data_IF_654655670820
#
_entry.id   IF_654655670820
#
_cell.length_a   1.000
_cell.length_b   1.000
_cell.length_c   1.000
_cell.angle_alpha   90.00
_cell.angle_beta   90.00
_cell.angle_gamma   90.00
#
_symmetry.space_group_name_H-M   'P 1'
#
loop_
_entity.id
_entity.type
_entity.pdbx_description
1 polymer ?
#
# COMPACT_ATOMS: atom_id res chain seq x y z
N UNK A 1 -42.32 -30.29 -47.01
CA UNK A 1 -41.00 -29.87 -47.20
C UNK A 1 -40.82 -28.30 -46.95
N UNK A 2 -41.86 -27.16 -46.76
CA UNK A 2 -41.71 -25.96 -46.35
C UNK A 2 -41.93 -25.68 -44.82
N UNK A 3 -42.72 -26.73 -43.68
CA UNK A 3 -43.16 -26.21 -42.75
C UNK A 3 -41.79 -27.14 -41.91
N UNK A 4 -41.01 -28.18 -42.32
CA UNK A 4 -39.98 -28.87 -41.94
C UNK A 4 -38.47 -27.40 -41.94
N UNK A 5 -38.43 -26.71 -43.13
CA UNK A 5 -37.47 -25.83 -43.05
C UNK A 5 -38.01 -24.79 -42.11
N UNK A 6 -39.08 -24.19 -41.66
CA UNK A 6 -39.25 -23.19 -41.23
C UNK A 6 -38.69 -23.70 -39.39
N UNK A 7 -39.17 -25.22 -39.38
CA UNK A 7 -39.22 -25.53 -37.83
C UNK A 7 -37.37 -25.77 -37.65
N UNK A 8 -36.56 -25.86 -38.67
CA UNK A 8 -35.15 -25.95 -38.53
C UNK A 8 -34.66 -24.43 -38.47
N UNK A 9 -35.33 -23.61 -39.21
CA UNK A 9 -34.39 -22.70 -39.07
C UNK A 9 -34.62 -21.59 -37.51
N UNK A 10 -36.15 -22.28 -37.12
CA UNK A 10 -36.69 -21.54 -35.96
C UNK A 10 -35.59 -22.13 -34.90
N UNK A 11 -35.42 -23.38 -34.99
CA UNK A 11 -34.45 -23.66 -34.10
C UNK A 11 -33.02 -23.83 -34.22
N UNK A 12 -31.99 -23.12 -34.91
CA UNK A 12 -30.99 -22.69 -35.49
C UNK A 12 -31.18 -21.44 -34.86
N UNK A 13 -32.11 -20.25 -34.71
CA UNK A 13 -32.14 -18.73 -34.16
C UNK A 13 -32.12 -19.60 -32.61
N UNK A 14 -32.78 -19.82 -33.07
CA UNK A 14 -32.84 -20.12 -30.92
C UNK A 14 -31.48 -20.64 -30.88
N UNK A 15 -30.91 -21.75 -31.01
CA UNK A 15 -29.71 -22.38 -30.77
C UNK A 15 -28.78 -20.86 -30.84
N UNK A 16 -28.52 -19.49 -31.79
CA UNK A 16 -27.92 -18.57 -31.71
C UNK A 16 -28.47 -17.81 -31.08
N UNK A 17 -29.33 -17.13 -30.33
CA UNK A 17 -29.72 -16.66 -29.26
C UNK A 17 -29.51 -17.11 -27.51
N UNK A 18 -29.14 -18.80 -27.61
CA UNK A 18 -28.29 -19.19 -26.41
C UNK A 18 -26.71 -18.96 -26.81
N UNK A 19 -26.17 -18.87 -27.56
CA UNK A 19 -24.97 -18.86 -27.83
C UNK A 19 -24.53 -17.65 -27.73
N UNK A 20 -25.34 -16.44 -27.57
CA UNK A 20 -25.41 -14.86 -27.06
C UNK A 20 -24.78 -14.89 -25.87
N UNK A 21 -24.97 -15.45 -25.13
CA UNK A 21 -24.35 -15.37 -23.53
C UNK A 21 -22.97 -15.84 -23.22
N UNK A 22 -22.30 -15.76 -23.99
CA UNK A 22 -20.68 -16.08 -24.04
C UNK A 22 -20.48 -14.67 -22.46
N UNK A 23 -19.28 -15.63 -21.87
CA UNK A 23 -18.34 -15.02 -21.24
C UNK A 23 -17.42 -13.98 -21.80
N UNK A 24 -17.35 -13.28 -21.92
CA UNK A 24 -16.32 -12.30 -22.11
C UNK A 24 -15.00 -12.85 -22.47
N UNK A 25 -14.15 -12.21 -23.10
CA UNK A 25 -12.90 -13.03 -23.54
C UNK A 25 -11.85 -12.23 -22.22
N UNK A 26 -11.17 -12.54 -22.47
CA UNK A 26 -9.65 -11.89 -21.51
C UNK A 26 -9.79 -10.35 -22.15
N UNK A 27 -9.59 -10.15 -23.62
CA UNK A 27 -9.30 -8.97 -24.56
C UNK A 27 -10.49 -7.77 -24.16
N UNK A 28 -11.97 -8.50 -24.23
CA UNK A 28 -12.67 -7.70 -24.38
C UNK A 28 -12.92 -6.81 -22.70
N UNK A 29 -12.61 -8.31 -21.60
CA UNK A 29 -13.12 -7.71 -19.81
C UNK A 29 -11.25 -6.39 -19.79
N UNK A 30 -10.65 -6.48 -20.23
CA UNK A 30 -9.13 -5.94 -20.41
C UNK A 30 -9.58 -4.57 -20.88
N UNK A 31 -10.32 -4.61 -22.17
CA UNK A 31 -10.75 -2.93 -23.02
C UNK A 31 -11.38 -2.49 -21.91
N UNK A 32 -12.75 -2.86 -21.50
CA UNK A 32 -13.86 -2.70 -20.48
C UNK A 32 -12.81 -2.21 -19.65
N UNK A 33 -11.92 -2.44 -18.92
CA UNK A 33 -11.51 -1.98 -17.71
C UNK A 33 -10.43 -0.87 -18.14
N UNK A 34 -9.97 -0.75 -18.64
CA UNK A 34 -9.32 0.40 -19.73
C UNK A 34 -9.91 1.75 -20.13
N UNK A 35 -10.79 1.54 -20.43
CA UNK A 35 -11.85 2.38 -20.91
C UNK A 35 -12.67 3.13 -19.58
N UNK A 36 -13.26 2.18 -18.70
CA UNK A 36 -13.62 2.29 -17.68
C UNK A 36 -12.78 3.75 -16.53
N UNK A 37 -11.15 3.14 -16.37
CA UNK A 37 -10.22 3.22 -15.59
C UNK A 37 -10.35 4.84 -16.60
N UNK A 38 -9.99 5.22 -17.67
CA UNK A 38 -9.91 6.52 -18.70
C UNK A 38 -11.24 7.38 -18.56
N UNK A 39 -12.45 6.75 -18.74
CA UNK A 39 -13.30 7.55 -18.00
C UNK A 39 -13.44 7.69 -16.94
N UNK A 40 -13.71 7.31 -15.57
CA UNK A 40 -13.23 8.33 -14.61
C UNK A 40 -13.09 9.55 -14.22
N UNK A 41 -13.94 10.02 -13.40
CA UNK A 41 -13.34 11.13 -12.68
C UNK A 41 -12.59 11.38 -11.56
N UNK A 42 -12.87 10.14 -10.62
CA UNK A 42 -12.80 9.66 -9.69
C UNK A 42 -13.41 8.62 -9.09
N UNK A 43 -13.41 8.51 -7.71
CA UNK A 43 -13.59 7.45 -6.69
C UNK A 43 -14.13 7.59 -5.63
N UNK A 44 -14.47 6.97 -4.74
CA UNK A 44 -14.11 6.52 -3.08
C UNK A 44 -14.46 5.27 -2.99
N UNK A 45 -13.46 4.68 -2.41
CA UNK A 45 -13.68 3.54 -1.89
C UNK A 45 -12.81 3.28 -0.57
N UNK A 46 -13.46 1.81 0.52
CA UNK A 46 -12.85 1.60 1.25
C UNK A 46 -12.77 0.06 1.43
N UNK A 47 -11.34 -0.57 1.91
CA UNK A 47 -10.89 -1.36 1.61
C UNK A 47 -10.61 -1.77 3.72
N UNK A 48 -10.18 -3.03 3.51
CA UNK A 48 -9.12 -4.05 4.37
C UNK A 48 -8.24 -4.22 3.77
N UNK A 49 -6.82 -4.11 4.64
CA UNK A 49 -5.57 -4.80 3.91
C UNK A 49 -5.40 -5.55 5.09
N UNK A 50 -4.72 -6.94 4.68
CA UNK A 50 -3.79 -7.91 5.34
C UNK A 50 -2.85 -7.65 5.06
N UNK A 51 -1.69 -7.63 5.89
CA UNK A 51 -0.12 -7.72 5.97
C UNK A 51 0.22 -8.98 6.56
N UNK A 52 0.85 -10.23 6.08
CA UNK A 52 0.91 -11.26 6.29
C UNK A 52 2.67 -10.94 6.66
N UNK A 53 3.16 -10.53 7.31
CA UNK A 53 4.61 -9.70 8.07
C UNK A 53 4.96 -10.35 9.62
N UNK A 54 6.05 -10.96 9.43
CA UNK A 54 6.75 -11.42 11.07
C UNK A 54 5.40 -12.87 11.60
N UNK A 55 5.68 -12.54 12.75
CA UNK A 55 4.50 -13.70 13.89
C UNK A 55 3.12 -13.77 13.81
N UNK A 56 2.63 -12.12 13.43
CA UNK A 56 1.28 -11.83 13.31
C UNK A 56 0.84 -11.18 12.02
N UNK A 57 -0.20 -11.54 11.28
CA UNK A 57 -0.63 -10.46 10.60
C UNK A 57 -1.03 -9.34 10.74
N UNK A 58 -0.68 -8.20 10.09
CA UNK A 58 -1.25 -6.76 10.51
C UNK A 58 -2.60 -6.09 9.64
N UNK A 59 -3.58 -5.86 10.49
CA UNK A 59 -4.65 -5.56 9.56
C UNK A 59 -4.96 -4.24 9.48
N UNK A 60 -5.53 -3.47 8.43
CA UNK A 60 -5.85 -1.80 8.12
C UNK A 60 -6.90 -1.72 7.42
N UNK A 61 -7.45 -0.66 8.09
CA UNK A 61 -8.67 -0.20 7.51
C UNK A 61 -8.34 0.60 6.10
N UNK A 62 -8.73 1.39 5.11
CA UNK A 62 -8.12 1.92 4.24
C UNK A 62 -9.38 2.86 3.58
N UNK A 63 -9.29 4.03 3.66
CA UNK A 63 -10.22 5.30 3.24
C UNK A 63 -9.06 5.69 1.95
N UNK A 64 -9.77 5.19 0.51
CA UNK A 64 -9.46 5.97 -0.46
C UNK A 64 -10.16 6.87 -1.42
N UNK A 65 -9.50 7.87 -1.44
CA UNK A 65 -10.26 9.03 -2.42
C UNK A 65 -9.84 9.49 -3.26
N UNK A 66 -9.89 9.63 -5.02
CA UNK A 66 -9.02 9.90 -6.11
C UNK A 66 -10.00 10.67 -6.80
N UNK A 67 -9.38 11.63 -7.06
CA UNK A 67 -10.03 12.53 -8.11
C UNK A 67 -9.16 13.05 -9.31
N UNK A 68 -9.60 13.02 -10.55
CA UNK A 68 -8.70 13.29 -11.60
C UNK A 68 -8.45 14.97 -11.41
N UNK A 69 -7.12 15.16 -11.88
CA UNK A 69 -6.24 14.56 -12.99
C UNK A 69 -5.20 13.91 -12.05
N UNK A 70 -4.93 13.90 -10.33
CA UNK A 70 -4.40 13.36 -9.75
C UNK A 70 -4.16 13.78 -8.23
N UNK A 71 -5.57 14.15 -7.65
CA UNK A 71 -5.29 14.36 -6.47
C UNK A 71 -5.52 12.48 -5.97
N UNK A 72 -5.36 12.63 -4.84
CA UNK A 72 -5.13 11.36 -3.71
C UNK A 72 -5.22 11.53 -2.24
N UNK A 73 -6.25 10.51 -1.55
CA UNK A 73 -6.31 10.64 -0.31
C UNK A 73 -6.51 9.26 -0.09
N UNK A 74 -5.49 8.48 0.82
CA UNK A 74 -5.26 7.35 1.05
C UNK A 74 -5.31 7.27 2.72
N UNK A 75 -5.87 7.01 3.21
CA UNK A 75 -6.20 7.04 4.98
C UNK A 75 -6.25 5.52 5.38
N UNK A 76 -4.55 5.37 5.51
CA UNK A 76 -4.55 3.76 6.78
C UNK A 76 -4.66 3.43 8.22
N UNK A 77 -5.73 2.88 8.24
CA UNK A 77 -5.84 2.95 10.02
C UNK A 77 -5.67 1.65 10.49
N UNK A 78 -4.71 1.12 11.82
CA UNK A 78 -4.70 0.32 12.12
C UNK A 78 -5.06 0.48 13.78
N UNK A 79 -6.10 -0.07 13.90
CA UNK A 79 -7.09 0.14 15.20
C UNK A 79 -6.36 -0.56 16.49
N UNK A 80 -5.74 -1.88 16.34
CA UNK A 80 -5.23 -2.44 17.38
C UNK A 80 -3.69 -1.99 18.07
N UNK A 81 -3.47 -1.05 16.77
CA UNK A 81 -2.41 -0.27 17.49
C UNK A 81 -2.31 1.54 17.56
N UNK A 82 -3.82 1.45 17.16
CA UNK A 82 -3.96 2.86 17.61
C UNK A 82 -3.20 3.66 16.64
N UNK A 83 -2.89 3.36 15.34
CA UNK A 83 -1.93 4.12 14.43
C UNK A 83 -2.86 4.52 13.32
N UNK A 84 -2.25 5.26 12.73
CA UNK A 84 -2.97 6.28 11.53
C UNK A 84 -2.13 6.60 10.86
N UNK A 85 -1.83 6.84 9.10
CA UNK A 85 -1.39 7.66 8.27
C UNK A 85 -2.22 7.75 6.96
N UNK A 86 -1.67 9.25 6.41
CA UNK A 86 -2.29 9.00 5.06
C UNK A 86 -1.23 9.73 4.30
N UNK A 87 -1.68 8.99 3.05
CA UNK A 87 -0.77 9.35 1.86
C UNK A 87 -1.68 10.66 1.18
N UNK A 88 -0.95 11.63 0.93
CA UNK A 88 -2.07 12.85 0.11
C UNK A 88 -1.35 12.95 -0.61
N UNK A 89 -1.79 13.08 -1.88
CA UNK A 89 -1.48 13.97 -3.35
C UNK A 89 -2.09 14.80 -4.01
N UNK A 90 -1.83 16.23 -3.94
CA UNK A 90 -2.36 17.33 -4.68
C UNK A 90 -1.68 17.87 -5.35
N UNK A 91 -2.06 19.26 -5.81
CA UNK A 91 -1.57 20.22 -7.01
C UNK A 91 -0.19 20.99 -6.20
N UNK A 92 0.32 20.54 -4.90
CA UNK A 92 1.32 20.67 -4.12
C UNK A 92 2.53 19.86 -3.96
N UNK A 93 1.87 18.65 -4.09
CA UNK A 93 3.15 17.53 -3.92
C UNK A 93 2.59 16.50 -3.19
N UNK A 94 3.37 15.00 -3.05
CA UNK A 94 3.03 13.93 -2.31
C UNK A 94 3.64 14.11 -1.00
N UNK A 95 2.68 13.77 -0.31
CA UNK A 95 2.63 13.87 1.34
C UNK A 95 2.58 12.79 1.76
N UNK A 96 3.56 12.50 2.92
CA UNK A 96 2.49 11.40 4.52
C UNK A 96 2.82 12.13 5.77
N UNK A 97 0.97 12.20 5.86
CA UNK A 97 0.76 12.54 7.14
C UNK A 97 0.85 11.95 8.17
N UNK A 98 1.46 12.29 9.19
CA UNK A 98 1.36 11.18 10.33
C UNK A 98 0.41 11.64 11.58
N UNK A 99 -0.28 11.71 12.33
CA UNK A 99 -1.57 12.50 12.55
C UNK A 99 -0.89 12.83 14.37
N UNK A 100 -0.58 11.43 14.66
CA UNK A 100 0.06 11.34 16.12
C UNK A 100 0.94 11.82 16.29
N UNK A 101 1.62 12.70 15.28
CA UNK A 101 2.85 13.13 15.62
C UNK A 101 2.81 14.47 15.23
N UNK A 102 1.81 14.87 14.89
CA UNK A 102 1.00 16.00 14.08
C UNK A 102 2.48 16.25 12.97
N UNK A 103 3.15 15.52 12.41
CA UNK A 103 4.02 15.95 10.92
C UNK A 103 3.51 15.42 9.68
N UNK A 104 4.10 16.29 8.86
CA UNK A 104 3.90 16.12 7.22
C UNK A 104 5.01 16.28 6.41
N UNK A 105 5.15 14.90 6.27
CA UNK A 105 6.37 14.62 5.08
C UNK A 105 6.01 14.63 3.91
N UNK A 106 6.74 15.76 3.23
CA UNK A 106 6.64 16.15 1.55
C UNK A 106 7.95 15.45 0.81
N UNK A 107 7.52 14.54 -0.30
CA UNK A 107 8.14 14.13 -1.09
C UNK A 107 7.90 14.53 -2.50
N UNK A 108 9.04 14.37 -2.71
CA UNK A 108 9.45 14.54 -4.51
C UNK A 108 8.95 13.14 -5.14
N UNK A 109 8.22 13.01 -5.55
CA UNK A 109 7.57 11.65 -5.95
C UNK A 109 7.00 11.29 -6.64
N UNK A 110 7.27 10.48 -7.56
CA UNK A 110 5.92 10.48 -9.16
C UNK A 110 4.23 9.62 -8.46
N UNK A 111 4.70 8.86 -7.38
CA UNK A 111 3.56 8.18 -6.42
C UNK A 111 2.46 8.97 -6.94
N UNK A 112 0.78 7.96 -7.22
CA UNK A 112 1.36 6.35 -7.21
C UNK A 112 1.96 5.43 -8.51
N UNK A 113 2.60 6.41 -9.60
CA UNK A 113 2.76 6.16 -11.07
C UNK A 113 3.61 4.96 -11.16
N UNK A 114 4.59 4.98 -10.13
CA UNK A 114 5.99 4.88 -10.25
C UNK A 114 6.49 3.06 -9.46
N UNK A 115 4.61 3.02 -8.90
CA UNK A 115 5.23 1.56 -8.27
C UNK A 115 3.42 1.16 -8.21
N UNK A 116 3.33 -0.66 -8.47
CA UNK A 116 1.95 -0.59 -8.16
C UNK A 116 1.64 -0.35 -6.85
N UNK A 117 0.24 -0.53 -6.65
CA UNK A 117 -0.43 0.10 -5.50
C UNK A 117 -2.08 -0.71 -5.53
N UNK A 118 -1.69 -2.22 -4.48
CA UNK A 118 -2.74 -2.97 -4.24
C UNK A 118 -4.37 -2.41 -3.94
N UNK A 119 -4.36 -1.51 -3.72
CA UNK A 119 -5.30 -0.87 -3.35
C UNK A 119 -5.89 0.98 -3.98
N UNK A 120 -5.29 0.79 -4.98
CA UNK A 120 -5.71 1.73 -6.17
C UNK A 120 -6.03 1.70 -7.57
N UNK A 121 -7.37 1.83 -7.51
CA UNK A 121 -8.61 0.97 -8.85
C UNK A 121 -7.30 1.30 -10.58
N UNK A 122 -6.54 2.55 -10.61
CA UNK A 122 -6.05 2.86 -11.63
C UNK A 122 -4.34 1.75 -11.73
N UNK A 123 -3.73 1.76 -10.33
CA UNK A 123 -2.87 0.65 -10.61
C UNK A 123 -3.09 -0.62 -11.00
N UNK A 124 -4.11 -1.07 -10.33
CA UNK A 124 -4.36 -2.45 -10.93
C UNK A 124 -5.13 -3.05 -12.10
N UNK A 125 -5.42 -2.05 -13.07
CA UNK A 125 -5.45 -1.99 -14.06
C UNK A 125 -4.14 -1.75 -15.06
N UNK A 126 -3.49 -0.91 -14.75
CA UNK A 126 -2.06 -0.41 -14.81
C UNK A 126 -1.42 -1.95 -15.35
N UNK A 127 -1.42 -2.32 -13.77
CA UNK A 127 -1.02 -4.15 -14.16
C UNK A 127 -1.24 -4.93 -14.73
N UNK A 128 -2.45 -5.08 -15.15
CA UNK A 128 -2.73 -6.06 -15.81
C UNK A 128 -2.39 -5.54 -17.39
N UNK A 129 -2.96 -3.97 -17.82
CA UNK A 129 -2.48 -3.73 -19.23
C UNK A 129 -0.85 -4.01 -19.75
N UNK A 130 0.08 -3.78 -18.80
CA UNK A 130 1.08 -3.97 -18.58
C UNK A 130 2.12 -5.69 -18.75
N UNK A 131 1.20 -6.60 -18.00
CA UNK A 131 1.45 -8.06 -18.38
C UNK A 131 0.68 -8.30 -19.72
N UNK A 132 1.60 -8.67 -20.74
CA UNK A 132 0.82 -9.52 -21.51
C UNK A 132 0.98 -11.28 -21.37
N UNK A 133 0.98 -11.43 -20.36
CA UNK A 133 1.32 -13.21 -19.80
C UNK A 133 0.11 -13.29 -18.94
N UNK A 134 -0.55 -11.95 -19.23
CA UNK A 134 -1.93 -12.34 -17.37
C UNK A 134 -2.82 -13.27 -17.82
N UNK A 135 -2.81 -14.18 -16.69
CA UNK A 135 -3.84 -15.39 -16.76
C UNK A 135 -5.25 -15.06 -16.60
N UNK A 136 -5.90 -15.42 -16.97
CA UNK A 136 -7.80 -14.43 -17.07
C UNK A 136 -8.71 -15.93 -16.47
N UNK A 137 -9.43 -16.01 -16.18
CA UNK A 137 -10.72 -16.73 -15.18
C UNK A 137 -11.96 -15.61 -15.18
N UNK A 138 -12.90 -16.21 -15.53
CA UNK A 138 -14.48 -15.73 -15.68
C UNK A 138 -15.20 -16.79 -14.87
N UNK A 139 -15.62 -16.14 -13.53
CA UNK A 139 -16.08 -17.12 -13.03
C UNK A 139 -17.80 -16.58 -13.25
N UNK A 140 -18.89 -17.20 -12.10
CA UNK A 140 -20.29 -16.99 -12.09
C UNK A 140 -20.44 -15.08 -11.65
N UNK A 141 -19.85 -14.80 -11.04
CA UNK A 141 -20.13 -13.30 -10.56
C UNK A 141 -18.83 -12.57 -11.24
N UNK A 142 -17.83 -12.75 -11.34
CA UNK A 142 -15.88 -12.46 -11.20
C UNK A 142 -15.13 -12.73 -12.37
N UNK A 143 -14.53 -11.38 -12.67
CA UNK A 143 -13.38 -11.71 -13.56
C UNK A 143 -12.06 -11.70 -12.33
N UNK A 144 -11.36 -13.02 -12.60
CA UNK A 144 -10.42 -12.73 -11.80
C UNK A 144 -8.56 -13.09 -13.01
N UNK A 145 -7.85 -12.32 -12.84
CA UNK A 145 -6.65 -11.74 -13.54
C UNK A 145 -5.57 -12.14 -12.48
N UNK A 146 -4.46 -13.05 -13.13
CA UNK A 146 -2.82 -13.26 -12.38
C UNK A 146 -1.98 -12.87 -12.89
N UNK A 147 -1.44 -11.32 -12.51
CA UNK A 147 -0.63 -10.57 -13.10
C UNK A 147 0.66 -10.39 -12.51
N UNK A 148 1.50 -9.96 -13.06
CA UNK A 148 3.03 -9.49 -12.48
C UNK A 148 2.70 -8.40 -11.93
N UNK A 149 3.42 -8.01 -10.57
CA UNK A 149 3.28 -6.46 -10.34
C UNK A 149 4.38 -5.66 -10.66
N UNK A 150 4.58 -4.57 -10.12
CA UNK A 150 5.09 -3.37 -10.48
C UNK A 150 5.98 -2.52 -9.38
N UNK A 151 6.17 -3.57 -8.82
CA UNK A 151 6.40 -3.25 -7.17
C UNK A 151 8.22 -3.10 -7.23
N UNK A 152 8.67 -2.11 -6.56
CA UNK A 152 10.37 -1.88 -6.43
C UNK A 152 11.00 -3.25 -5.91
N UNK A 153 10.50 -3.96 -5.40
CA UNK A 153 11.08 -5.07 -4.84
C UNK A 153 9.99 -6.37 -5.65
N UNK A 154 10.22 -6.30 -6.75
CA UNK A 154 9.68 -7.37 -7.40
C UNK A 154 10.01 -8.77 -7.78
N UNK A 155 11.41 -8.89 -7.11
CA UNK A 155 11.90 -10.22 -6.77
C UNK A 155 11.12 -10.89 -5.71
N UNK A 156 10.79 -10.09 -4.77
CA UNK A 156 10.55 -10.65 -3.35
C UNK A 156 8.63 -11.01 -3.81
N UNK A 157 7.98 -9.70 -4.47
CA UNK A 157 6.34 -9.71 -4.03
C UNK A 157 6.33 -9.54 -6.28
N UNK A 158 6.21 -11.41 -6.73
CA UNK A 158 6.81 -11.14 -8.25
C UNK A 158 5.16 -11.15 -8.93
N UNK A 159 3.87 -11.86 -8.06
CA UNK A 159 2.84 -12.03 -8.94
C UNK A 159 1.43 -11.01 -8.17
N UNK A 160 0.26 -11.37 -8.75
CA UNK A 160 -0.25 -10.67 -8.22
C UNK A 160 -2.35 -11.67 -8.20
N UNK A 161 -3.12 -11.56 -7.39
CA UNK A 161 -4.32 -12.31 -8.46
C UNK A 161 -5.36 -10.92 -7.94
N UNK A 162 -5.93 -10.26 -8.44
CA UNK A 162 -6.71 -9.16 -9.10
C UNK A 162 -8.30 -9.54 -9.38
N UNK A 163 -9.33 -9.58 -8.46
CA UNK A 163 -10.81 -9.71 -8.18
C UNK A 163 -11.50 -8.46 -8.77
N UNK A 164 -12.33 -8.77 -9.95
CA UNK A 164 -13.32 -7.93 -10.02
C UNK A 164 -14.80 -8.25 -10.42
N UNK A 165 -15.63 -7.25 -9.95
CA UNK A 165 -17.32 -7.69 -9.68
C UNK A 165 -17.66 -7.78 -11.58
N UNK A 166 -18.15 -8.59 -12.10
CA UNK A 166 -18.69 -8.73 -13.05
C UNK A 166 -19.78 -7.60 -13.60
N UNK A 167 -20.23 -6.69 -14.46
CA UNK A 167 -20.97 -5.57 -14.55
C UNK A 167 -20.90 -4.19 -14.42
N UNK A 168 -19.93 -3.95 -12.98
CA UNK A 168 -19.62 -2.80 -12.38
C UNK A 168 -17.77 -2.79 -12.76
N UNK A 169 -17.23 -3.47 -12.56
CA UNK A 169 -16.06 -3.70 -12.66
C UNK A 169 -15.59 -3.15 -11.50
N UNK A 170 -16.23 -2.87 -10.38
CA UNK A 170 -15.49 -3.04 -9.09
C UNK A 170 -14.13 -3.67 -8.60
N UNK A 171 -13.46 -3.73 -8.26
CA UNK A 171 -12.21 -4.06 -7.32
C UNK A 171 -13.14 -4.91 -6.54
N UNK A 172 -12.89 -6.39 -6.06
CA UNK A 172 -13.87 -7.15 -5.13
C UNK A 172 -12.37 -7.79 -4.04
N UNK A 173 -11.44 -8.04 -4.05
CA UNK A 173 -10.26 -8.48 -4.23
C UNK A 173 -8.81 -8.21 -4.49
N UNK A 174 -7.67 -7.88 -4.02
CA UNK A 174 -6.20 -8.03 -4.43
C UNK A 174 -5.55 -8.67 -3.55
N UNK A 175 -4.72 -9.79 -3.87
CA UNK A 175 -3.95 -10.45 -2.89
C UNK A 175 -2.43 -10.45 -4.13
N UNK A 176 -1.39 -10.10 -3.10
CA UNK A 176 -0.11 -9.92 -3.77
C UNK A 176 0.68 -10.95 -3.22
N UNK A 177 1.60 -11.84 -4.34
CA UNK A 177 2.47 -12.80 -3.42
C UNK A 177 3.47 -13.02 -3.21
N UNK A 178 4.22 -13.51 -2.45
CA UNK A 178 5.82 -13.82 -2.38
C UNK A 178 6.29 -15.14 -3.69
N UNK A 179 7.51 -15.37 -4.10
CA UNK A 179 8.10 -15.49 -4.75
C UNK A 179 7.72 -17.38 -4.80
N UNK A 180 7.09 -17.63 -3.14
CA UNK A 180 6.39 -19.34 -2.94
C UNK A 180 5.44 -19.31 -3.53
N UNK A 181 4.61 -18.12 -4.26
CA UNK A 181 2.80 -18.20 -4.05
C UNK A 181 2.53 -17.90 -2.84
N UNK A 182 2.47 -17.37 -1.59
CA UNK A 182 2.01 -17.26 -0.46
C UNK A 182 1.21 -16.07 -0.94
N UNK A 183 0.35 -15.39 0.13
CA UNK A 183 -0.30 -14.33 -0.30
C UNK A 183 0.33 -13.16 1.51
N UNK A 184 0.77 -12.16 0.78
CA UNK A 184 2.06 -11.99 1.87
C UNK A 184 1.06 -10.44 1.97
N UNK A 185 0.49 -10.22 1.30
CA UNK A 185 -0.46 -8.56 1.20
C UNK A 185 -2.00 -9.03 0.70
N UNK A 186 -3.19 -9.15 1.51
CA UNK A 186 -4.07 -9.46 0.80
C UNK A 186 -5.09 -7.57 1.20
N UNK A 187 -5.85 -6.84 -0.10
CA UNK A 187 -6.99 -6.65 0.41
C UNK A 187 -7.80 -6.83 -0.18
N UNK A 188 -9.37 -6.37 0.35
CA UNK A 188 -10.25 -6.60 0.67
C UNK A 188 -11.75 -5.36 0.37
N UNK A 189 -11.79 -5.44 -0.88
CA UNK A 189 -12.89 -4.16 -0.84
C UNK A 189 -14.29 -4.07 -0.64
N UNK A 190 -14.44 -3.30 0.68
CA UNK A 190 -15.99 -3.22 1.06
C UNK A 190 -16.96 -2.27 0.29
N UNK A 191 -16.30 -1.32 -0.04
CA UNK A 191 -17.48 -0.09 -0.94
C UNK A 191 -16.01 0.44 -2.00
N UNK A 192 -17.06 0.73 -2.82
CA UNK A 192 -16.94 1.32 -4.13
C UNK A 192 -18.00 2.19 -4.76
N UNK A 193 -17.44 3.71 -4.74
CA UNK A 193 -18.68 4.44 -5.60
C UNK A 193 -17.30 5.72 -6.86
N UNK A 194 -18.03 5.42 -7.97
CA UNK A 194 -17.62 5.93 -8.99
C UNK A 194 -18.17 7.02 -9.26
N UNK A 195 -17.30 8.29 -9.90
CA UNK A 195 -17.47 9.38 -10.10
C UNK A 195 -18.51 10.46 -8.81
N UNK A 196 -17.79 9.92 -7.77
CA UNK A 196 -18.50 11.00 -6.39
C UNK A 196 -17.79 12.27 -6.43
N UNK A 197 -18.86 13.34 -5.53
CA UNK A 197 -18.30 14.73 -5.70
C UNK A 197 -17.37 15.32 -4.86
N UNK A 198 -16.46 16.19 -5.17
CA UNK A 198 -15.51 16.14 -3.66
C UNK A 198 -15.57 17.94 -3.67
N UNK A 199 -15.56 18.36 -2.30
CA UNK A 199 -15.69 19.73 -1.95
C UNK A 199 -13.92 20.44 -2.48
N UNK A 200 -14.20 21.44 -2.27
CA UNK A 200 -12.69 22.39 -2.69
C UNK A 200 -11.96 21.39 -2.20
N UNK A 201 -11.94 21.20 -0.49
CA UNK A 201 -10.77 21.18 0.59
C UNK A 201 -10.49 19.71 0.93
N UNK A 202 -11.21 18.66 0.01
CA UNK A 202 -11.00 17.12 0.22
C UNK A 202 -9.55 16.65 0.20
N UNK A 203 -8.76 17.18 -0.72
CA UNK A 203 -7.19 17.09 -0.84
C UNK A 203 -6.28 18.25 0.13
N UNK A 204 -6.83 19.36 0.69
CA UNK A 204 -5.85 19.86 1.11
C UNK A 204 -5.32 19.51 2.75
N UNK A 205 -3.92 19.68 2.59
CA UNK A 205 -2.98 18.86 3.57
C UNK A 205 -3.56 19.25 5.12
N UNK A 206 -3.88 20.62 5.60
CA UNK A 206 -4.44 20.78 6.43
C UNK A 206 -5.56 20.00 7.07
N UNK A 207 -6.72 20.36 6.45
CA UNK A 207 -7.92 19.84 6.53
C UNK A 207 -7.97 18.06 6.50
N UNK A 208 -7.04 17.47 5.69
CA UNK A 208 -6.99 15.70 5.41
C UNK A 208 -6.06 15.79 7.03
N UNK A 209 -5.20 16.41 7.71
CA UNK A 209 -4.39 16.12 9.05
C UNK A 209 -5.76 16.12 9.88
N UNK A 210 -6.20 17.51 9.92
CA UNK A 210 -7.24 17.41 11.04
C UNK A 210 -8.20 16.81 11.35
N UNK A 211 -8.53 16.33 10.04
CA UNK A 211 -9.62 15.04 9.72
C UNK A 211 -9.00 13.56 10.09
N UNK A 212 -7.64 13.73 10.00
CA UNK A 212 -7.03 12.38 10.48
C UNK A 212 -7.01 12.39 11.81
N UNK A 213 -6.42 13.71 12.57
CA UNK A 213 -6.36 13.48 14.20
C UNK A 213 -8.15 13.60 14.87
N UNK A 214 -8.61 13.88 14.21
CA UNK A 214 -10.08 13.59 14.80
C UNK A 214 -10.45 11.75 15.15
N UNK A 215 -9.64 11.65 13.91
CA UNK A 215 -9.89 9.91 13.98
C UNK A 215 -9.25 8.79 14.81
N UNK A 216 -7.75 9.52 14.91
CA UNK A 216 -7.37 8.77 16.42
C UNK A 216 -7.63 9.05 17.69
N UNK A 217 -8.36 8.39 18.47
CA UNK A 217 -8.44 8.50 20.26
C UNK A 217 -7.39 8.95 20.75
N UNK A 218 -7.69 10.23 21.00
CA UNK A 218 -6.48 11.08 21.86
C UNK A 218 -6.39 10.40 23.14
N UNK A 219 -4.77 9.21 22.89
CA UNK A 219 -4.01 9.06 23.97
C UNK A 219 -3.90 10.06 24.83
N UNK A 220 -4.50 9.97 25.69
CA UNK A 220 -4.09 10.69 27.11
C UNK A 220 -2.77 10.74 27.25
N UNK A 221 -1.76 12.33 27.72
CA UNK A 221 -0.48 11.86 27.68
C UNK A 221 -0.08 11.35 28.91
N UNK A 222 0.07 9.38 28.51
CA UNK A 222 0.30 8.86 29.15
C UNK A 222 2.12 8.69 29.49
N UNK A 223 2.44 9.85 30.01
CA UNK A 223 3.59 10.35 29.66
C UNK A 223 5.04 9.09 30.34
N UNK A 224 5.13 7.71 30.03
CA UNK A 224 5.67 6.81 29.87
C UNK A 224 5.68 5.73 29.16
N UNK A 225 5.26 5.47 27.73
CA UNK A 225 5.89 5.00 27.03
C UNK A 225 6.94 4.88 27.12
N UNK A 226 7.57 3.28 27.53
CA UNK A 226 9.14 3.62 27.74
C UNK A 226 9.59 2.73 26.65
N UNK A 227 10.70 3.73 26.14
CA UNK A 227 11.12 3.72 24.83
C UNK A 227 11.83 2.13 24.75
N UNK A 228 11.04 1.31 23.76
CA UNK A 228 11.78 0.08 23.97
C UNK A 228 12.41 -0.48 22.65
N UNK A 229 13.50 -0.39 22.21
CA UNK A 229 14.47 -0.84 21.36
C UNK A 229 13.81 -2.15 20.59
N UNK A 230 14.07 -2.36 19.18
CA UNK A 230 13.22 -2.74 18.14
C UNK A 230 14.27 -3.37 17.48
N UNK A 231 14.16 -4.46 17.03
CA UNK A 231 15.04 -5.25 15.90
C UNK A 231 14.78 -5.67 14.74
N UNK A 232 16.01 -5.86 13.98
CA UNK A 232 15.53 -6.47 12.71
C UNK A 232 15.21 -7.96 12.95
N UNK A 233 14.46 -8.47 12.28
CA UNK A 233 14.39 -10.31 12.19
C UNK A 233 14.43 -10.42 10.93
N UNK A 234 15.18 -9.68 9.99
CA UNK A 234 15.63 -10.44 8.58
C UNK A 234 16.55 -11.17 9.05
N UNK A 235 16.27 -12.20 7.99
CA UNK A 235 17.14 -13.54 7.52
C UNK A 235 18.22 -13.10 6.76
N UNK A 236 19.26 -12.43 6.84
CA UNK A 236 20.60 -12.03 5.93
C UNK A 236 21.74 -12.64 6.03
N UNK A 237 22.02 -13.57 4.99
CA UNK A 237 22.66 -14.85 5.29
C UNK A 237 24.39 -14.08 5.96
N UNK A 238 24.69 -14.80 7.02
CA UNK A 238 26.12 -13.92 7.62
C UNK A 238 25.78 -12.91 8.45
N UNK A 239 25.14 -12.10 8.58
CA UNK A 239 24.86 -10.59 9.13
C UNK A 239 24.43 -11.18 10.80
N UNK A 240 24.92 -10.39 11.90
CA UNK A 240 24.58 -10.38 13.24
C UNK A 240 24.51 -8.92 13.96
N UNK A 241 23.87 -8.94 14.90
CA UNK A 241 23.44 -7.46 15.99
C UNK A 241 25.27 -7.79 16.40
N UNK A 242 26.11 -6.35 16.01
CA UNK A 242 27.57 -6.83 16.69
C UNK A 242 27.77 -5.71 17.84
N UNK A 243 27.23 -4.49 17.58
CA UNK A 243 26.77 -3.46 18.68
C UNK A 243 25.50 -3.05 19.20
N UNK A 244 24.74 -2.67 20.41
CA UNK A 244 23.84 -2.00 21.15
C UNK A 244 24.08 -0.83 21.24
N UNK A 245 23.97 0.12 21.11
CA UNK A 245 23.96 1.55 21.95
C UNK A 245 22.78 2.44 22.48
N UNK A 246 22.55 2.58 23.42
CA UNK A 246 21.36 3.31 24.05
C UNK A 246 21.97 4.35 24.27
N UNK A 247 21.75 6.13 24.04
CA UNK A 247 22.15 7.48 24.37
C UNK A 247 20.77 8.31 24.87
N UNK A 248 21.07 8.84 25.98
CA UNK A 248 20.05 10.02 26.10
C UNK A 248 20.31 11.05 25.77
N UNK A 249 19.32 11.85 24.75
CA UNK A 249 19.68 12.75 23.80
C UNK A 249 18.42 14.11 24.46
N UNK A 250 19.14 15.39 24.16
CA UNK A 250 17.70 16.13 24.24
C UNK A 250 16.13 15.67 24.18
N UNK A 251 16.02 15.11 23.02
CA UNK A 251 14.94 14.68 22.59
C UNK A 251 14.23 13.41 23.50
N UNK A 252 14.95 12.76 24.20
CA UNK A 252 14.76 11.52 24.67
C UNK A 252 15.99 10.17 24.61
N UNK A 253 15.72 9.26 24.37
CA UNK A 253 16.65 8.48 24.21
C UNK A 253 16.69 7.92 22.71
N UNK A 254 17.82 7.72 22.31
CA UNK A 254 18.07 7.20 20.83
C UNK A 254 18.87 5.89 21.10
N UNK A 255 18.62 4.59 20.30
CA UNK A 255 19.18 3.62 20.46
C UNK A 255 19.99 3.55 18.66
N UNK A 256 21.03 2.71 18.29
CA UNK A 256 21.88 2.66 17.45
C UNK A 256 22.55 0.76 17.69
N UNK A 257 21.29 0.44 17.01
CA UNK A 257 21.80 -0.98 16.29
C UNK A 257 22.48 -0.92 15.22
N UNK A 258 24.01 -1.77 15.38
CA UNK A 258 24.78 -2.18 14.33
C UNK A 258 24.98 -3.63 13.92
N UNK A 259 24.40 -3.93 12.95
CA UNK A 259 24.55 -5.39 12.48
C UNK A 259 25.77 -5.59 11.40
N UNK A 260 26.71 -6.62 11.17
CA UNK A 260 27.89 -7.01 10.24
C UNK A 260 27.83 -8.17 10.41
N UNK A 261 28.23 -8.78 8.45
CA UNK A 261 28.86 -9.96 8.50
C UNK A 261 30.49 -9.92 7.64
N UNK A 262 31.11 -10.64 6.69
CA UNK A 262 31.97 -10.42 6.20
C UNK A 262 32.07 -9.82 4.93
N UNK A 263 30.92 -9.66 4.29
CA UNK A 263 30.63 -8.39 3.12
C UNK A 263 29.54 -7.37 3.41
N UNK A 264 28.92 -7.15 4.32
CA UNK A 264 28.09 -6.51 4.27
C UNK A 264 27.54 -6.23 5.78
N UNK A 265 27.08 -4.84 6.03
CA UNK A 265 26.62 -4.07 7.28
C UNK A 265 25.68 -2.93 7.05
N UNK A 266 25.08 -3.08 7.98
CA UNK A 266 24.22 -2.30 8.44
C UNK A 266 23.82 -1.50 9.46
N UNK A 267 23.24 -0.39 10.19
CA UNK A 267 22.87 0.40 11.35
C UNK A 267 21.27 0.79 11.09
N UNK A 268 21.12 0.64 11.81
CA UNK A 268 19.55 0.87 12.21
C UNK A 268 19.63 1.95 13.63
N UNK A 269 19.32 3.32 13.39
CA UNK A 269 18.97 4.15 14.89
C UNK A 269 17.40 5.07 14.97
N UNK A 270 16.88 5.00 15.62
CA UNK A 270 15.62 5.04 16.57
C UNK A 270 15.58 5.70 17.76
N UNK A 271 14.79 6.68 17.43
CA UNK A 271 14.73 7.39 18.30
C UNK A 271 13.14 7.65 18.70
N UNK A 272 12.75 8.16 19.73
CA UNK A 272 11.54 8.81 20.44
C UNK A 272 11.97 10.27 19.80
N UNK A 273 10.52 10.17 19.23
CA UNK A 273 9.84 11.52 18.97
C UNK A 273 8.81 12.29 19.38
N UNK A 274 9.00 13.48 20.14
CA UNK A 274 7.93 14.11 20.55
C UNK A 274 6.78 14.42 19.97
N UNK A 275 5.40 14.53 20.53
CA UNK A 275 4.08 15.30 20.08
C UNK A 275 4.45 16.66 19.74
N UNK A 276 4.47 17.23 18.66
CA UNK A 276 4.21 18.68 18.97
C UNK A 276 3.06 18.97 18.53
N UNK A 277 2.60 20.25 19.21
CA UNK A 277 0.92 20.40 19.70
C UNK A 277 0.61 20.66 18.63
N UNK A 278 -1.38 19.94 18.36
CA UNK A 278 -1.63 20.40 17.07
C UNK A 278 -2.03 22.23 17.16
N UNK A 279 -1.28 22.64 17.48
CA UNK A 279 -1.96 23.95 16.83
C UNK A 279 -0.55 24.86 16.23
N UNK A 280 0.33 23.79 15.23
CA UNK A 280 1.01 23.78 14.39
C UNK A 280 1.73 22.30 13.33
N UNK A 281 1.14 22.46 12.53
CA UNK A 281 1.58 21.13 11.37
C UNK A 281 2.94 21.54 11.32
N UNK A 282 4.00 20.40 11.49
CA UNK A 282 5.17 20.69 10.68
C UNK A 282 5.46 20.18 9.48
N UNK A 283 5.88 20.55 8.59
CA UNK A 283 5.78 19.82 7.26
C UNK A 283 7.65 19.72 6.87
N UNK A 284 8.31 18.58 6.95
CA UNK A 284 9.24 17.90 6.74
C UNK A 284 9.58 17.68 5.13
N UNK A 285 10.67 18.48 4.40
CA UNK A 285 10.67 18.08 3.35
C UNK A 285 11.96 17.31 3.62
N UNK A 286 11.46 15.53 2.74
CA UNK A 286 12.21 14.62 2.16
C UNK A 286 12.83 14.43 1.24
N UNK A 287 14.00 13.66 1.11
CA UNK A 287 15.18 13.70 0.36
C UNK A 287 14.53 12.01 -0.46
N UNK A 288 14.42 11.43 -0.97
CA UNK A 288 14.36 10.19 -1.55
C UNK A 288 12.90 9.75 -1.82
N UNK A 289 12.89 8.76 -2.52
CA UNK A 289 12.01 8.29 -3.13
C UNK A 289 10.74 7.30 -1.81
N UNK A 290 9.31 7.19 -2.09
CA UNK A 290 8.57 7.20 -1.37
C UNK A 290 8.76 5.30 -1.53
N UNK A 291 8.58 4.51 -0.44
CA UNK A 291 8.78 3.19 -0.18
C UNK A 291 7.79 2.71 0.79
N UNK A 292 6.72 1.62 0.16
CA UNK A 292 5.95 0.99 0.92
C UNK A 292 6.58 0.11 1.87
N UNK A 293 6.56 -0.21 3.33
CA UNK A 293 7.05 -1.12 4.04
C UNK A 293 6.00 -1.47 4.47
N UNK A 294 4.47 -1.32 3.87
CA UNK A 294 3.44 -2.55 4.20
C UNK A 294 2.93 -1.59 5.29
N UNK A 295 3.00 -1.31 6.86
CA UNK A 295 2.99 -1.21 7.90
C UNK A 295 3.00 0.44 7.87
N UNK A 296 3.82 1.12 7.38
CA UNK A 296 4.06 2.65 7.19
C UNK A 296 4.56 2.67 5.63
N UNK A 297 4.72 4.09 5.23
CA UNK A 297 5.72 4.63 4.49
C UNK A 297 6.58 5.15 4.67
N UNK A 298 7.98 4.63 4.18
CA UNK A 298 8.68 5.13 4.25
C UNK A 298 9.70 6.02 3.16
N UNK A 299 10.50 6.70 3.52
CA UNK A 299 11.74 7.93 2.71
C UNK A 299 13.09 7.34 2.39
N UNK A 300 12.87 6.55 0.65
CA UNK A 300 14.57 5.77 0.47
C UNK A 300 15.18 6.52 -0.30
N UNK A 301 16.30 6.06 -0.32
CA UNK A 301 17.73 6.96 -1.43
C UNK A 301 18.59 5.42 -1.84
N UNK A 302 19.62 6.10 -2.12
CA UNK A 302 20.80 4.70 -2.33
C UNK A 302 21.17 3.94 -1.06
N UNK A 303 21.18 4.90 -0.03
CA UNK A 303 22.17 4.40 1.28
C UNK A 303 21.04 4.14 2.41
N UNK A 304 19.78 4.93 2.19
CA UNK A 304 19.00 5.09 3.92
C UNK A 304 17.63 4.45 3.53
N UNK A 305 16.89 3.82 4.62
CA UNK A 305 15.70 4.36 4.40
C UNK A 305 14.78 5.00 5.81
N UNK A 306 14.42 5.64 5.69
CA UNK A 306 13.45 6.58 7.35
C UNK A 306 12.19 6.29 7.21
N UNK A 307 11.76 5.90 8.19
CA UNK A 307 10.33 6.04 8.40
C UNK A 307 9.84 6.07 9.91
N UNK A 308 8.67 6.44 9.99
CA UNK A 308 7.94 6.16 12.04
C UNK A 308 7.12 5.65 11.76
N UNK A 309 7.21 4.67 12.99
CA UNK A 309 5.92 3.74 13.44
C UNK A 309 5.99 4.18 15.06
N UNK A 310 5.04 3.59 15.51
CA UNK A 310 4.11 4.32 16.95
C UNK A 310 5.40 5.53 17.98
N UNK A 311 5.68 6.41 17.12
CA UNK A 311 5.88 7.42 18.13
C UNK A 311 7.74 7.39 18.05
N UNK A 312 8.43 6.30 17.24
CA UNK A 312 9.12 6.31 17.02
C UNK A 312 9.86 6.80 15.45
N UNK A 313 11.04 7.23 15.20
CA UNK A 313 11.83 7.67 13.84
C UNK A 313 12.87 6.79 13.80
N UNK A 314 12.86 6.04 12.83
CA UNK A 314 13.97 5.22 12.38
C UNK A 314 14.72 5.58 11.00
N UNK A 315 15.72 5.22 11.50
CA UNK A 315 16.60 5.56 9.91
C UNK A 315 17.83 3.82 10.01
N UNK A 316 17.58 3.66 8.92
CA UNK A 316 18.46 2.12 8.31
C UNK A 316 19.16 3.18 7.41
N UNK A 317 20.76 2.87 7.37
CA UNK A 317 21.97 3.10 6.88
C UNK A 317 22.47 2.41 6.25
N UNK A 318 23.02 1.61 5.05
CA UNK A 318 23.86 0.19 5.09
C UNK A 318 24.69 1.29 3.42
N UNK A 319 26.02 0.68 2.86
CA UNK A 319 26.42 0.79 1.97
C UNK A 319 26.40 -0.25 1.26
N UNK A 320 26.12 -1.38 1.84
CA UNK A 320 26.33 -2.64 1.30
C UNK A 320 25.28 -3.66 1.03
N UNK A 321 24.06 -3.04 1.60
CA UNK A 321 22.95 -3.92 1.06
C UNK A 321 21.80 -3.26 0.00
N UNK A 322 21.53 -3.99 -0.43
CA UNK A 322 20.80 -3.73 -1.92
C UNK A 322 19.82 -3.26 -1.49
N UNK A 323 18.57 -2.60 -2.48
CA UNK A 323 17.58 -1.66 -2.25
C UNK A 323 16.45 -3.09 -1.47
N UNK A 324 16.37 -4.16 -2.20
CA UNK A 324 15.71 -4.83 -1.74
C UNK A 324 15.61 -5.37 -0.48
N UNK A 325 17.03 -5.92 -0.22
CA UNK A 325 17.56 -5.77 1.40
C UNK A 325 17.51 -5.21 2.36
N UNK A 326 17.32 -3.64 2.19
CA UNK A 326 16.71 -2.34 2.94
C UNK A 326 15.50 -2.32 3.09
N UNK A 327 14.89 -2.67 2.07
CA UNK A 327 13.30 -3.11 2.51
C UNK A 327 12.91 -4.09 3.41
N UNK A 328 14.06 -5.52 3.14
CA UNK A 328 13.40 -6.35 3.87
C UNK A 328 13.53 -6.08 5.48
N UNK A 329 15.30 -5.55 5.20
CA UNK A 329 15.40 -5.09 6.97
C UNK A 329 14.09 -4.39 7.17
N UNK A 330 14.35 -3.29 7.08
CA UNK A 330 12.60 -2.00 7.33
C UNK A 330 11.84 -2.48 7.76
N UNK A 331 10.89 -3.48 6.97
CA UNK A 331 10.17 -4.33 6.93
C UNK A 331 10.30 -5.56 8.12
N UNK A 332 11.28 -5.93 8.63
CA UNK A 332 11.41 -7.04 9.86
C UNK A 332 11.63 -5.80 11.14
N UNK A 333 11.86 -4.95 11.27
CA UNK A 333 12.21 -4.35 12.12
C UNK A 333 10.73 -4.14 13.10
N UNK A 334 10.50 -4.95 14.54
CA UNK A 334 9.36 -5.04 15.49
C UNK A 334 10.06 -4.71 17.00
N UNK A 335 9.00 -4.40 17.82
CA UNK A 335 9.26 -4.57 19.00
C UNK A 335 9.24 -6.12 19.25
N UNK A 336 10.55 -6.23 19.51
CA UNK A 336 10.87 -7.98 20.07
C UNK A 336 11.45 -8.04 21.21
N UNK A 337 10.70 -8.79 21.98
CA UNK A 337 11.42 -9.49 23.60
C UNK A 337 12.81 -9.74 23.26
N UNK A 338 13.60 -9.81 23.13
CA UNK A 338 15.05 -10.59 23.59
C UNK A 338 14.78 -11.59 24.45
N UNK A 339 14.79 -12.64 24.14
CA UNK A 339 15.17 -13.91 25.02
C UNK A 339 16.62 -14.05 25.41
#
# INVERSE_FOLDING_TARGET
MRKELWLVIALIAVIAILSACGTKSQEDVTKDLQEKAEELKGYKATAKMTLAVGNEPHSYDIDIWHNKPGDYRVHLKNEKKNQSQMILRNKTGVYVLTPALNKSYKFQSDWPKNSSQAYLYESLVADILADSEAKFKATKEHYVFETKTRYQNKNMLPNQEITFKKGTLEPVSVKVMDANQNPVVTVEFSKMEFNPKFDKNSFDTNNSMTSAQLDVEVIGDNGDSEFSVQYSMADIPGITLVEEKVVNTENGKRALLSYAGEDKSFTIIQEKVDVIPATSMETVNVNGEMVDLGFTIGAMTDKTISWSDNGVEFLLVSNDLTPEEMIMVAKSVQGGVVK
#
